data_IF_735896356581
#
_entry.id   IF_735896356581
#
_cell.length_a   1.000
_cell.length_b   1.000
_cell.length_c   1.000
_cell.angle_alpha   90.00
_cell.angle_beta   90.00
_cell.angle_gamma   90.00
#
_symmetry.space_group_name_H-M   'P 1'
#
loop_
_entity.id
_entity.type
_entity.pdbx_description
1 polymer ?
#
# COMPACT_ATOMS: atom_id res chain seq x y z
N UNK A 1 -0.57 10.22 -11.04
CA UNK A 1 -1.28 10.36 -10.08
C UNK A 1 -1.65 8.46 -10.12
N UNK A 2 -2.76 8.29 -10.75
CA UNK A 2 -2.96 6.39 -11.31
C UNK A 2 -2.14 5.57 -10.97
N UNK A 3 -0.79 5.83 -11.90
CA UNK A 3 0.23 5.00 -11.98
C UNK A 3 0.88 4.41 -10.67
N UNK A 4 0.74 6.45 -9.77
CA UNK A 4 1.66 6.01 -8.14
C UNK A 4 0.23 4.86 -7.50
N UNK A 5 -0.78 5.39 -7.74
CA UNK A 5 -1.37 4.81 -6.66
C UNK A 5 -1.16 3.40 -6.90
N UNK A 6 -1.15 2.87 -8.65
CA UNK A 6 -1.39 1.66 -8.43
C UNK A 6 0.14 1.01 -7.95
N UNK A 7 0.97 1.56 -8.75
CA UNK A 7 1.93 1.16 -7.76
C UNK A 7 2.23 0.99 -6.26
N UNK A 8 1.99 1.60 -5.49
CA UNK A 8 1.47 1.51 -4.77
C UNK A 8 1.32 0.81 -3.75
N UNK A 9 -0.23 0.56 -4.13
CA UNK A 9 -0.91 -0.78 -3.70
C UNK A 9 -0.49 -2.11 -4.05
N UNK A 10 0.22 -1.72 -5.27
CA UNK A 10 0.49 -3.49 -5.42
C UNK A 10 1.51 -3.93 -5.60
N UNK A 11 2.25 -2.55 -4.58
CA UNK A 11 3.62 -2.95 -3.87
C UNK A 11 3.44 -3.50 -2.66
N UNK A 12 2.32 -2.58 -1.69
CA UNK A 12 1.50 -3.18 -0.36
C UNK A 12 1.30 -4.45 -0.36
N UNK A 13 0.42 -5.32 -1.05
CA UNK A 13 0.01 -6.21 -1.67
C UNK A 13 1.18 -7.16 -1.04
N UNK A 14 2.17 -7.18 -2.02
CA UNK A 14 3.35 -7.92 -2.64
C UNK A 14 4.20 -7.93 -1.14
N UNK A 15 4.34 -7.16 -0.31
CA UNK A 15 5.53 -6.51 1.00
C UNK A 15 4.26 -7.45 1.75
N UNK A 16 2.72 -7.09 2.22
CA UNK A 16 2.10 -8.08 3.23
C UNK A 16 2.24 -9.59 3.12
N UNK A 17 2.66 -10.13 2.27
CA UNK A 17 2.90 -11.60 1.48
C UNK A 17 3.90 -11.95 1.69
N UNK A 18 4.98 -11.04 1.74
CA UNK A 18 6.57 -11.25 2.58
C UNK A 18 7.20 -11.43 1.35
N UNK A 19 7.17 -10.55 0.14
CA UNK A 19 7.79 -10.44 -0.69
C UNK A 19 8.19 -8.80 -1.16
N UNK A 20 9.68 -8.83 -1.29
CA UNK A 20 10.03 -7.80 -1.04
C UNK A 20 10.34 -6.80 -2.84
N UNK A 21 10.38 -7.32 -3.53
CA UNK A 21 10.10 -6.67 -4.96
C UNK A 21 9.18 -7.51 -5.50
N UNK A 22 8.37 -6.54 -6.87
CA UNK A 22 7.52 -6.89 -7.65
C UNK A 22 7.84 -6.92 -9.24
N UNK A 23 7.31 -7.66 -9.97
CA UNK A 23 7.68 -6.74 -11.30
C UNK A 23 6.25 -6.05 -11.45
N UNK A 24 5.84 -5.39 -11.73
CA UNK A 24 4.76 -4.34 -11.99
C UNK A 24 4.78 -4.08 -13.63
N UNK A 25 4.10 -3.88 -14.47
CA UNK A 25 4.05 -3.77 -15.86
C UNK A 25 5.57 -4.04 -16.68
N UNK A 26 6.23 -4.85 -16.14
CA UNK A 26 7.64 -5.35 -16.52
C UNK A 26 8.66 -4.52 -16.30
N UNK A 27 8.49 -3.75 -15.15
CA UNK A 27 9.45 -3.09 -14.19
C UNK A 27 9.60 -4.11 -12.94
N UNK A 28 10.81 -3.81 -12.41
CA UNK A 28 10.52 -4.75 -11.24
C UNK A 28 10.55 -3.61 -9.69
N UNK A 29 9.76 -2.97 -9.40
CA UNK A 29 9.51 -2.39 -8.62
C UNK A 29 9.73 -2.67 -7.13
N UNK A 30 10.45 -2.03 -6.02
CA UNK A 30 10.64 -2.26 -4.94
C UNK A 30 10.33 -1.39 -4.08
N UNK A 31 10.67 -1.04 -2.75
CA UNK A 31 9.86 -0.50 -1.35
C UNK A 31 10.27 1.56 -2.12
N UNK A 32 11.32 1.21 -2.63
CA UNK A 32 11.56 2.90 -2.68
C UNK A 32 10.84 3.43 -4.26
N UNK A 33 10.25 2.45 -4.87
CA UNK A 33 9.26 3.02 -6.03
C UNK A 33 8.03 3.46 -5.01
N UNK A 34 8.04 2.62 -4.21
CA UNK A 34 6.36 2.49 -3.18
C UNK A 34 5.92 3.93 -2.36
N UNK A 35 7.80 4.28 -2.00
CA UNK A 35 8.10 5.19 -1.15
C UNK A 35 8.01 6.61 -2.06
N UNK A 36 8.70 6.69 -3.10
CA UNK A 36 8.18 7.56 -3.98
C UNK A 36 6.87 8.23 -4.37
N UNK A 37 6.33 7.12 -5.08
CA UNK A 37 4.94 7.24 -5.52
C UNK A 37 3.63 7.80 -4.43
N UNK A 38 3.90 7.32 -3.17
CA UNK A 38 3.07 7.81 -1.75
C UNK A 38 3.96 9.07 -1.59
N UNK A 39 4.68 9.06 -1.92
CA UNK A 39 5.05 10.54 -1.18
C UNK A 39 4.61 11.50 -2.14
N UNK A 40 4.98 11.58 -3.62
CA UNK A 40 4.34 12.12 -4.66
C UNK A 40 2.91 12.20 -4.31
N UNK A 41 1.90 11.35 -4.15
CA UNK A 41 0.41 11.50 -3.72
C UNK A 41 0.22 12.80 -2.57
N UNK A 42 0.95 12.24 -1.06
CA UNK A 42 0.96 13.05 -0.02
C UNK A 42 1.12 14.94 -0.74
N UNK A 43 1.77 14.90 -1.27
CA UNK A 43 2.54 16.04 -1.67
C UNK A 43 1.79 16.94 -2.82
N UNK A 44 1.20 16.35 -3.30
CA UNK A 44 0.10 16.80 -4.37
C UNK A 44 -1.39 17.28 -2.80
N UNK A 45 -1.93 16.43 -2.54
CA UNK A 45 -2.41 16.27 -1.77
C UNK A 45 -2.39 17.97 -1.06
N UNK A 46 -1.28 17.74 0.20
CA UNK A 46 -0.48 19.15 0.67
C UNK A 46 -0.30 20.24 0.11
N UNK A 47 -0.32 20.58 -1.27
CA UNK A 47 -0.07 21.66 -1.75
C UNK A 47 -0.94 22.03 -2.84
N UNK A 48 -2.82 21.39 -3.15
CA UNK A 48 -3.74 21.48 -3.38
C UNK A 48 -3.94 21.17 -5.35
N UNK A 49 -2.54 20.34 -5.58
CA UNK A 49 -2.50 20.05 -6.98
C UNK A 49 -3.54 18.51 -7.00
N UNK A 50 -4.12 18.07 -6.39
CA UNK A 50 -4.67 17.43 -6.32
C UNK A 50 -6.06 17.27 -4.61
N UNK A 51 -7.23 17.13 -5.32
CA UNK A 51 -8.10 17.11 -4.00
C UNK A 51 -8.21 15.80 -3.51
N UNK A 52 -8.93 15.80 -1.92
CA UNK A 52 -9.53 14.30 -1.68
C UNK A 52 -9.73 13.34 -2.15
N UNK A 53 -11.36 13.85 -2.45
CA UNK A 53 -12.14 13.10 -2.92
C UNK A 53 -11.64 12.53 -4.43
N UNK A 54 -10.89 13.40 -5.26
CA UNK A 54 -10.33 12.60 -6.26
C UNK A 54 -9.20 11.28 -6.37
N UNK A 55 -8.42 11.48 -4.91
CA UNK A 55 -7.60 10.55 -4.75
C UNK A 55 -8.38 9.41 -4.20
N UNK A 56 -9.38 9.70 -3.15
CA UNK A 56 -9.88 8.66 -2.73
C UNK A 56 -10.68 7.63 -3.86
N UNK A 57 -11.33 8.72 -4.99
CA UNK A 57 -11.97 7.53 -5.82
C UNK A 57 -11.03 6.82 -6.78
N UNK A 58 -9.78 7.23 -6.83
CA UNK A 58 -8.81 6.67 -8.13
C UNK A 58 -8.41 5.28 -6.65
N UNK A 59 -8.27 5.71 -5.67
CA UNK A 59 -8.21 4.53 -3.97
C UNK A 59 -8.91 3.66 -4.83
N UNK A 60 -10.42 3.74 -5.04
CA UNK A 60 -11.22 2.71 -5.18
C UNK A 60 -11.35 2.04 -5.78
N UNK A 61 -11.16 2.32 -7.40
CA UNK A 61 -10.98 1.44 -8.62
C UNK A 61 -9.79 0.50 -8.82
N UNK A 62 -8.72 1.66 -8.06
CA UNK A 62 -7.51 0.38 -8.00
C UNK A 62 -7.31 -0.80 -7.35
N UNK A 63 -7.69 -0.37 -5.47
CA UNK A 63 -8.51 -1.54 -4.93
C UNK A 63 -9.24 -2.54 -5.30
N UNK A 64 -10.73 -2.01 -6.47
CA UNK A 64 -11.17 -2.98 -7.07
C UNK A 64 -10.63 -3.73 -8.14
N UNK A 65 -9.65 -2.67 -8.89
CA UNK A 65 -8.70 -3.43 -10.11
C UNK A 65 -7.65 -4.55 -9.42
N UNK A 66 -7.08 -4.72 -8.49
CA UNK A 66 -6.41 -5.38 -7.03
C UNK A 66 -6.81 -6.41 -7.13
N UNK A 67 -8.32 -6.54 -6.53
CA UNK A 67 -9.18 -7.44 -6.22
C UNK A 67 -9.53 -8.82 -7.21
N UNK A 68 -9.97 -7.22 -8.05
CA UNK A 68 -11.17 -8.70 -9.35
C UNK A 68 -9.54 -9.13 -10.12
N UNK A 69 -8.49 -8.57 -9.98
CA UNK A 69 -6.96 -9.51 -10.54
C UNK A 69 -6.66 -10.19 -9.98
N UNK A 70 -6.32 -10.19 -8.48
CA UNK A 70 -5.91 -11.37 -7.82
C UNK A 70 -6.60 -11.31 -6.45
N UNK A 71 -7.57 -12.28 -6.59
CA UNK A 71 -8.66 -12.78 -5.49
C UNK A 71 -7.85 -13.00 -4.18
N UNK A 72 -6.37 -13.31 -4.01
CA UNK A 72 -6.32 -13.56 -2.62
C UNK A 72 -5.56 -12.27 -2.04
N UNK A 73 -5.98 -10.82 -2.65
CA UNK A 73 -5.02 -10.18 -2.43
C UNK A 73 -5.49 -9.13 -0.80
N UNK A 74 -4.53 -8.92 -0.20
CA UNK A 74 -5.12 -8.35 1.20
C UNK A 74 -5.48 -6.78 0.72
N UNK A 75 -6.61 -6.64 0.31
CA UNK A 75 -6.93 -5.51 -0.30
C UNK A 75 -7.36 -4.48 0.86
N UNK A 76 -7.77 -5.12 2.18
CA UNK A 76 -8.51 -3.79 3.61
C UNK A 76 -6.98 -3.49 3.97
N UNK A 77 -6.09 -4.27 4.40
CA UNK A 77 -4.92 -3.74 4.53
C UNK A 77 -3.75 -2.68 3.49
N UNK A 78 -4.00 -3.05 2.31
CA UNK A 78 -3.36 -2.29 1.62
C UNK A 78 -4.34 -0.93 1.07
N UNK A 79 -5.42 -1.02 1.66
CA UNK A 79 -6.11 0.38 1.89
C UNK A 79 -5.86 1.07 3.21
N UNK A 80 -5.63 -0.03 3.95
CA UNK A 80 -5.19 0.78 5.31
C UNK A 80 -3.44 1.57 5.49
N UNK A 81 -2.94 0.47 4.36
CA UNK A 81 -1.73 1.10 4.55
C UNK A 81 -1.40 2.18 3.94
N UNK A 82 -1.87 2.63 2.74
CA UNK A 82 -2.30 3.41 2.04
C UNK A 82 -2.60 5.28 2.82
N UNK A 83 -3.86 4.95 3.09
CA UNK A 83 -5.19 6.11 3.93
C UNK A 83 -3.97 6.40 5.25
N UNK A 84 -3.35 5.73 5.68
CA UNK A 84 -2.22 5.89 6.93
C UNK A 84 -1.02 6.82 6.32
N UNK A 85 -0.46 6.16 5.02
CA UNK A 85 0.86 6.93 4.95
C UNK A 85 0.94 7.90 3.66
N UNK A 86 -0.85 7.90 3.27
CA UNK A 86 -0.49 9.34 1.77
C UNK A 86 -1.81 10.34 2.21
N UNK A 87 -2.86 9.89 3.38
CA UNK A 87 -3.67 10.92 3.88
C UNK A 87 -3.18 11.73 5.11
N UNK A 88 -2.18 11.11 5.69
CA UNK A 88 -2.14 11.76 7.41
C UNK A 88 -1.28 12.80 6.86
N UNK A 89 -1.74 13.64 7.88
CA UNK A 89 -1.36 15.34 8.08
C UNK A 89 0.19 15.41 8.19
N UNK A 90 0.55 14.55 8.58
CA UNK A 90 2.09 14.37 8.43
C UNK A 90 2.99 13.62 7.26
N UNK A 91 3.48 13.59 6.62
CA UNK A 91 4.47 12.41 5.77
C UNK A 91 4.89 11.29 6.64
N UNK A 92 4.71 10.18 6.94
CA UNK A 92 5.84 9.10 7.76
C UNK A 92 7.14 9.13 6.89
N UNK A 93 8.51 9.09 7.98
CA UNK A 93 9.61 8.82 7.09
C UNK A 93 9.15 7.60 6.00
N UNK A 94 8.66 6.20 6.75
CA UNK A 94 8.58 5.32 5.60
C UNK A 94 7.13 4.64 6.04
N UNK A 95 6.63 3.77 4.88
CA UNK A 95 5.24 2.98 5.48
C UNK A 95 5.91 1.80 6.10
N UNK A 96 6.92 1.40 6.21
CA UNK A 96 7.18 -0.08 6.70
C UNK A 96 7.25 -0.18 8.06
N UNK A 97 7.58 0.47 8.86
CA UNK A 97 7.50 0.98 10.19
C UNK A 97 6.23 0.18 10.69
N UNK A 98 4.77 1.79 10.99
CA UNK A 98 3.10 1.18 11.13
C UNK A 98 2.83 0.06 10.80
N UNK A 99 2.98 -0.34 8.89
CA UNK A 99 2.35 -1.39 8.21
C UNK A 99 3.09 -2.68 8.53
N UNK A 100 4.44 -2.63 9.41
CA UNK A 100 4.62 -3.86 9.97
C UNK A 100 4.50 -4.27 11.69
N UNK A 101 3.91 -3.12 12.23
CA UNK A 101 3.77 -3.28 13.71
C UNK A 101 2.21 -3.98 13.80
N UNK A 102 1.26 -3.10 12.83
CA UNK A 102 0.26 -3.58 12.49
C UNK A 102 -0.64 -4.49 11.50
N UNK A 103 0.07 -5.45 10.51
CA UNK A 103 -0.30 -6.09 9.57
C UNK A 103 0.42 -7.35 9.76
N UNK A 104 1.42 -7.57 9.95
CA UNK A 104 2.42 -8.53 10.21
C UNK A 104 2.91 -9.08 11.73
N UNK A 105 2.87 -8.04 12.60
CA UNK A 105 3.16 -8.35 14.16
C UNK A 105 2.21 -9.05 15.08
N UNK A 106 0.97 -8.71 14.39
CA UNK A 106 -0.50 -9.64 15.03
C UNK A 106 -0.29 -11.07 14.23
N UNK A 107 0.21 -10.87 13.27
CA UNK A 107 -0.02 -12.48 12.56
C UNK A 107 0.68 -13.45 13.03
N UNK A 108 1.90 -13.15 14.09
CA UNK A 108 2.72 -14.46 14.14
C UNK A 108 2.25 -15.12 14.95
N UNK A 109 1.58 -14.66 16.30
CA UNK A 109 0.78 -15.28 17.44
C UNK A 109 -0.08 -16.57 17.34
N UNK A 110 -0.60 -16.63 15.77
CA UNK A 110 -1.33 -17.70 15.74
C UNK A 110 -0.65 -19.08 15.24
N UNK A 111 0.23 -18.83 14.89
CA UNK A 111 1.18 -20.11 13.99
C UNK A 111 1.74 -20.94 15.63
N UNK A 112 1.74 -21.31 16.76
CA UNK A 112 2.38 -22.65 17.53
C UNK A 112 0.97 -22.52 18.87
N UNK A 113 0.23 -23.61 18.89
CA UNK A 113 -0.59 -24.58 19.47
C UNK A 113 -1.53 -25.06 18.87
N UNK A 114 -0.56 -26.35 17.24
CA UNK A 114 -1.49 -27.31 16.54
C UNK A 114 -0.48 -28.86 16.16
N UNK A 115 0.43 -29.09 16.88
CA UNK A 115 0.84 -30.16 17.03
C UNK A 115 1.43 -30.06 18.55
N UNK A 116 0.48 -31.13 19.02
CA UNK A 116 1.10 -32.04 20.31
C UNK A 116 -0.11 -32.66 20.37
#
# INVERSE_FOLDING_TARGET
MRANIAVALRYFDAWLRGSGAVALDGLMEDAAAAEIARAQIWQWLRHGAVDRDTVLGLLDEEIAALGARYPWARIEEVREIFERNVLARELPAFFAPDAYSRQLVQQAEVTTYDQA
#
